data_IF_174970045467
#
_entry.id   IF_174970045467
#
_cell.length_a   1.000
_cell.length_b   1.000
_cell.length_c   1.000
_cell.angle_alpha   90.00
_cell.angle_beta   90.00
_cell.angle_gamma   90.00
#
_symmetry.space_group_name_H-M   'P 1'
#
loop_
_entity.id
_entity.type
_entity.pdbx_description
1 polymer ?
#
# COMPACT_ATOMS: atom_id res chain seq x y z
N UNK A 1 -15.89 14.77 -7.21
CA UNK A 1 -16.00 13.32 -7.23
C UNK A 1 -14.73 13.03 -8.28
N UNK A 2 -14.73 13.86 -9.55
CA UNK A 2 -13.91 13.28 -10.91
C UNK A 2 -12.00 13.16 -10.45
N UNK A 3 -11.72 13.96 -9.52
CA UNK A 3 -10.34 13.80 -9.17
C UNK A 3 -9.87 12.45 -8.29
N UNK A 4 -10.99 11.47 -8.15
CA UNK A 4 -11.13 10.47 -7.50
C UNK A 4 -11.32 9.26 -8.00
N UNK A 5 -11.59 9.45 -9.54
CA UNK A 5 -11.91 8.34 -10.72
C UNK A 5 -10.55 7.49 -10.65
N UNK A 6 -10.77 6.30 -10.79
CA UNK A 6 -9.57 5.66 -10.93
C UNK A 6 -7.82 5.97 -11.73
N UNK A 7 -8.79 6.27 -13.06
CA UNK A 7 -7.83 7.06 -13.64
C UNK A 7 -7.28 8.09 -13.87
N UNK A 8 -7.61 8.96 -12.91
CA UNK A 8 -7.15 10.07 -12.15
C UNK A 8 -5.92 9.84 -11.60
N UNK A 9 -6.16 8.80 -10.62
CA UNK A 9 -5.27 8.17 -9.49
C UNK A 9 -4.24 7.98 -10.13
N UNK A 10 -4.23 6.88 -11.67
CA UNK A 10 -3.42 6.16 -11.77
C UNK A 10 -2.62 7.02 -12.37
N UNK A 11 -2.98 8.00 -13.33
CA UNK A 11 -2.24 9.15 -13.82
C UNK A 11 -1.66 10.22 -12.95
N UNK A 12 -1.83 10.28 -11.67
CA UNK A 12 -1.54 11.19 -11.00
C UNK A 12 -0.25 10.27 -10.28
N UNK A 13 -0.46 8.99 -10.06
CA UNK A 13 0.88 8.41 -9.58
C UNK A 13 1.93 8.20 -10.87
N UNK A 14 1.66 8.49 -11.86
CA UNK A 14 2.76 8.33 -13.25
C UNK A 14 3.17 9.69 -12.87
N UNK A 15 2.33 10.94 -12.70
CA UNK A 15 2.79 11.95 -12.96
C UNK A 15 3.64 12.44 -11.65
N UNK A 16 3.62 11.85 -10.17
CA UNK A 16 3.94 12.42 -9.43
C UNK A 16 5.87 11.88 -9.38
N UNK A 17 5.70 10.23 -10.35
CA UNK A 17 6.83 9.50 -10.24
C UNK A 17 7.39 10.15 -10.96
N UNK A 18 7.19 11.13 -12.71
CA UNK A 18 7.75 11.99 -13.46
C UNK A 18 8.35 13.03 -12.78
N UNK A 19 7.71 13.88 -11.82
CA UNK A 19 8.08 14.82 -11.40
C UNK A 19 9.24 14.31 -10.25
N UNK A 20 9.45 13.29 -9.28
CA UNK A 20 10.24 12.94 -8.60
C UNK A 20 11.54 12.38 -9.41
N UNK A 21 11.40 11.97 -10.69
CA UNK A 21 12.49 11.50 -11.51
C UNK A 21 13.07 12.91 -11.64
N UNK A 22 12.30 14.16 -12.38
CA UNK A 22 12.76 14.89 -13.08
C UNK A 22 13.97 15.67 -11.60
N UNK A 23 13.28 15.81 -10.39
CA UNK A 23 13.87 16.35 -9.46
C UNK A 23 15.18 15.42 -8.52
N UNK A 24 15.20 14.55 -9.60
CA UNK A 24 16.24 13.13 -8.42
C UNK A 24 17.03 13.74 -8.86
N UNK A 25 18.41 13.50 -7.98
CA UNK A 25 20.04 13.81 -8.27
C UNK A 25 20.56 12.26 -9.03
N UNK A 26 20.07 11.48 -9.17
CA UNK A 26 20.29 10.54 -9.76
C UNK A 26 19.96 10.18 -10.70
N UNK A 27 21.37 9.57 -11.62
CA UNK A 27 21.16 9.07 -13.09
C UNK A 27 20.57 7.99 -13.03
N UNK A 28 20.35 7.52 -13.96
CA UNK A 28 19.88 5.53 -13.72
C UNK A 28 20.75 5.49 -15.09
N UNK A 29 21.66 3.72 -15.01
CA UNK A 29 22.87 4.31 -15.94
C UNK A 29 22.24 3.05 -16.52
N UNK A 30 21.20 2.25 -16.73
CA UNK A 30 20.39 0.91 -17.72
C UNK A 30 19.80 1.68 -18.57
N UNK A 31 20.01 1.17 -19.84
CA UNK A 31 18.64 1.17 -20.71
C UNK A 31 17.70 0.66 -21.06
N UNK A 32 16.78 0.53 -21.67
CA UNK A 32 15.44 -0.39 -21.01
C UNK A 32 15.49 -0.72 -22.86
N UNK A 33 15.32 -1.86 -23.15
CA UNK A 33 14.80 -2.25 -24.31
C UNK A 33 13.45 -1.75 -25.34
N UNK A 34 13.49 -1.86 -25.77
CA UNK A 34 12.30 -1.21 -27.03
C UNK A 34 11.26 -2.01 -26.47
N UNK A 35 11.20 -3.18 -26.20
CA UNK A 35 10.45 -4.35 -26.42
C UNK A 35 9.62 -4.13 -24.46
N UNK A 36 10.91 -4.07 -23.81
CA UNK A 36 10.16 -3.69 -22.19
C UNK A 36 9.39 -2.11 -21.96
N UNK A 37 9.66 -1.48 -23.15
CA UNK A 37 8.91 -0.06 -23.09
C UNK A 37 7.76 -0.56 -23.52
N UNK A 38 7.66 -1.12 -25.09
CA UNK A 38 6.37 -1.38 -25.49
C UNK A 38 5.25 -2.72 -24.38
N UNK A 39 5.95 -2.81 -23.25
CA UNK A 39 5.17 -3.79 -22.72
C UNK A 39 4.73 -3.05 -21.54
N UNK A 40 5.60 -2.35 -20.81
CA UNK A 40 4.71 -1.54 -20.09
C UNK A 40 4.06 -0.15 -20.18
N UNK A 41 3.81 0.21 -21.55
CA UNK A 41 3.44 1.16 -22.26
C UNK A 41 1.51 0.15 -22.46
N UNK A 42 1.78 -1.35 -23.04
CA UNK A 42 0.66 -1.79 -23.52
C UNK A 42 0.01 -2.07 -22.04
N UNK A 43 0.33 -2.23 -21.03
CA UNK A 43 -0.35 -2.15 -19.26
C UNK A 43 -0.50 -1.45 -19.63
N UNK A 44 -0.25 -0.30 -19.23
CA UNK A 44 -1.16 0.97 -19.19
C UNK A 44 -2.01 1.30 -19.33
N UNK A 45 -1.89 1.06 -21.14
CA UNK A 45 -2.93 1.14 -21.76
C UNK A 45 -3.92 0.16 -22.13
N UNK A 46 -3.76 -1.16 -21.90
CA UNK A 46 -4.93 -1.85 -21.34
C UNK A 46 -5.64 -1.92 -19.73
N UNK A 47 -4.78 -1.35 -18.89
CA UNK A 47 -5.70 -0.71 -17.43
C UNK A 47 -6.37 0.22 -18.07
N UNK A 48 -6.09 1.65 -18.77
CA UNK A 48 -7.43 2.59 -19.80
C UNK A 48 -8.42 2.21 -20.06
N UNK A 49 -7.87 1.11 -21.08
CA UNK A 49 -9.16 -0.12 -21.72
C UNK A 49 -9.81 -0.56 -21.00
N UNK A 50 -9.75 -1.09 -19.89
CA UNK A 50 -10.40 -1.65 -18.80
C UNK A 50 -11.31 -1.36 -17.95
N UNK A 51 -10.76 0.17 -18.01
CA UNK A 51 -11.91 1.32 -17.03
C UNK A 51 -12.89 1.98 -18.27
N UNK A 52 -12.39 2.17 -19.17
CA UNK A 52 -13.15 2.46 -19.88
C UNK A 52 -13.97 1.81 -20.25
N UNK A 53 -13.94 0.60 -20.93
CA UNK A 53 -15.33 -0.65 -20.88
C UNK A 53 -16.52 -0.71 -20.11
N UNK A 54 -15.96 -0.62 -18.86
CA UNK A 54 -16.79 -1.36 -17.59
C UNK A 54 -17.92 0.90 -17.36
N UNK A 55 -17.37 1.38 -17.49
CA UNK A 55 -17.47 2.95 -17.80
C UNK A 55 -18.27 3.13 -18.47
N UNK A 56 -18.57 2.37 -19.87
CA UNK A 56 -19.54 2.84 -20.83
C UNK A 56 -21.04 1.64 -20.28
N UNK A 57 -20.64 0.45 -19.79
CA UNK A 57 -21.58 -0.16 -19.74
C UNK A 57 -22.34 0.43 -18.65
N UNK A 58 -21.98 0.65 -17.56
CA UNK A 58 -21.60 1.27 -15.74
C UNK A 58 -22.99 2.53 -16.28
N UNK A 59 -22.27 3.22 -17.48
CA UNK A 59 -23.38 5.11 -17.04
C UNK A 59 -24.91 4.41 -17.50
N UNK A 60 -24.60 3.19 -18.96
CA UNK A 60 -26.22 2.75 -18.87
C UNK A 60 -26.82 2.51 -17.75
N UNK A 61 -26.51 1.54 -16.89
CA UNK A 61 -27.32 0.97 -15.34
C UNK A 61 -27.40 2.38 -14.67
N UNK A 62 -26.33 2.94 -14.37
CA UNK A 62 -26.83 4.29 -13.63
C UNK A 62 -27.63 4.97 -14.13
N UNK A 63 -28.22 5.32 -15.49
CA UNK A 63 -29.14 6.13 -15.86
C UNK A 63 -30.38 6.07 -16.20
N UNK A 64 -30.45 4.11 -15.93
CA UNK A 64 -31.86 3.39 -15.57
C UNK A 64 -32.16 3.64 -14.29
N UNK A 65 -31.99 4.70 -13.54
CA UNK A 65 -32.47 4.84 -12.16
C UNK A 65 -32.83 3.77 -11.08
N UNK A 66 -31.33 3.10 -10.83
CA UNK A 66 -31.47 2.60 -9.79
C UNK A 66 -30.94 4.06 -8.84
N UNK A 67 -31.73 4.89 -7.96
CA UNK A 67 -32.06 6.32 -7.25
C UNK A 67 -32.13 5.05 -5.87
N UNK A 68 -31.69 4.73 -5.35
CA UNK A 68 -32.10 4.26 -4.36
C UNK A 68 -32.72 4.88 -3.34
N UNK A 69 -33.93 5.09 -2.92
CA UNK A 69 -34.67 5.90 -2.21
C UNK A 69 -34.11 6.20 -0.96
N UNK A 70 -34.34 7.26 0.01
CA UNK A 70 -33.26 7.15 1.22
C UNK A 70 -34.21 6.52 2.24
N UNK A 71 -33.31 5.41 2.41
CA UNK A 71 -33.23 4.20 2.94
C UNK A 71 -32.13 4.43 5.08
N UNK A 72 -33.17 5.07 5.58
CA UNK A 72 -32.38 5.23 6.93
C UNK A 72 -32.07 4.09 7.34
N UNK A 73 -30.59 3.82 7.59
CA UNK A 73 -30.04 2.67 8.40
C UNK A 73 -30.38 2.75 9.75
N UNK A 74 -30.82 1.46 10.08
CA UNK A 74 -31.53 0.92 11.61
C UNK A 74 -30.35 1.29 12.55
N UNK A 75 -30.04 2.03 13.56
CA UNK A 75 -28.84 2.31 14.35
C UNK A 75 -28.59 1.37 15.05
N UNK A 76 -29.53 -0.03 15.35
CA UNK A 76 -29.10 -1.16 16.52
C UNK A 76 -28.18 -2.13 15.16
N UNK A 77 -28.67 -2.08 13.88
CA UNK A 77 -27.87 -3.02 13.19
C UNK A 77 -26.48 -2.41 12.96
N UNK A 78 -26.26 -0.85 13.04
CA UNK A 78 -25.12 -0.16 12.81
C UNK A 78 -24.61 -0.46 13.79
N UNK A 79 -24.62 -0.07 14.36
CA UNK A 79 -24.15 -0.62 16.50
C UNK A 79 -23.72 -2.33 16.36
N UNK A 80 -24.71 -3.08 15.70
CA UNK A 80 -24.07 -4.70 16.01
C UNK A 80 -22.86 -4.67 15.28
N UNK A 81 -23.26 -4.34 13.99
CA UNK A 81 -21.66 -4.42 13.04
C UNK A 81 -20.76 -3.70 13.76
N UNK A 82 -21.20 -2.35 14.17
CA UNK A 82 -19.82 -2.28 14.79
C UNK A 82 -19.16 -2.73 15.74
N UNK A 83 -20.27 -3.18 16.33
CA UNK A 83 -19.40 -4.22 18.00
C UNK A 83 -18.71 -5.27 17.65
N UNK A 84 -19.26 -6.02 16.55
CA UNK A 84 -18.49 -7.19 15.58
C UNK A 84 -16.99 -6.79 15.17
N UNK A 85 -17.43 -5.75 14.26
CA UNK A 85 -15.71 -5.27 13.93
C UNK A 85 -14.58 -4.63 15.27
N UNK A 86 -14.97 -4.18 16.13
CA UNK A 86 -14.57 -3.61 17.71
C UNK A 86 -13.92 -5.04 17.65
N UNK A 87 -14.86 -6.07 17.99
CA UNK A 87 -13.91 -7.36 19.07
C UNK A 87 -13.37 -8.35 18.17
N UNK A 88 -13.38 -8.19 16.92
CA UNK A 88 -12.77 -9.01 16.05
C UNK A 88 -11.26 -8.06 15.94
N UNK A 89 -11.38 -6.81 16.13
CA UNK A 89 -10.38 -5.60 16.12
C UNK A 89 -9.67 -5.60 17.56
N UNK A 90 -10.11 -5.67 18.45
CA UNK A 90 -9.81 -5.61 19.55
C UNK A 90 -9.09 -6.87 19.90
N UNK A 91 -9.33 -8.11 19.50
CA UNK A 91 -8.37 -9.77 19.21
C UNK A 91 -6.69 -9.02 18.50
N UNK A 92 -7.70 -9.08 17.33
CA UNK A 92 -6.20 -8.57 16.48
C UNK A 92 -5.08 -8.04 17.17
N UNK A 93 -5.66 -6.52 17.73
CA UNK A 93 -4.58 -5.91 18.00
C UNK A 93 -3.72 -6.14 19.09
N UNK A 94 -4.64 -7.05 20.60
CA UNK A 94 -3.79 -7.94 21.53
C UNK A 94 -3.42 -9.17 20.99
N UNK A 95 -3.09 -9.95 20.48
CA UNK A 95 -2.78 -11.25 19.50
C UNK A 95 -1.07 -10.38 18.82
N UNK A 96 -1.55 -9.19 18.11
CA UNK A 96 -0.92 -8.71 17.54
C UNK A 96 0.39 -7.79 17.99
N UNK A 97 0.07 -7.38 19.60
CA UNK A 97 1.34 -7.03 20.20
C UNK A 97 1.64 -7.82 21.26
N UNK A 98 0.66 -9.09 21.64
CA UNK A 98 1.50 -10.02 21.95
C UNK A 98 2.50 -11.11 21.14
N UNK A 99 2.34 -10.90 20.05
CA UNK A 99 3.30 -11.52 18.81
C UNK A 99 4.65 -10.89 19.06
N UNK A 100 4.27 -9.27 18.90
CA UNK A 100 5.33 -8.47 19.04
C UNK A 100 6.08 -8.70 20.56
N UNK A 101 5.46 -8.67 21.71
CA UNK A 101 6.34 -8.28 22.22
C UNK A 101 6.74 -9.66 23.46
N UNK A 102 5.87 -10.36 23.03
CA UNK A 102 6.04 -12.05 23.86
C UNK A 102 6.86 -12.61 22.99
N UNK A 103 6.18 -13.18 21.77
CA UNK A 103 6.86 -14.45 21.19
C UNK A 103 7.67 -13.94 20.39
N UNK A 104 8.25 -12.42 19.78
CA UNK A 104 9.22 -12.09 18.97
C UNK A 104 10.26 -11.16 20.18
N UNK A 105 9.66 -11.07 21.66
CA UNK A 105 11.10 -10.54 22.61
C UNK A 105 11.18 -9.28 22.16
N UNK A 106 10.47 -7.96 21.84
CA UNK A 106 10.63 -6.99 21.68
C UNK A 106 11.51 -6.39 22.63
N UNK A 107 11.50 -6.56 23.80
CA UNK A 107 12.22 -5.81 25.09
C UNK A 107 13.83 -6.84 25.20
N UNK A 108 13.88 -7.83 24.59
CA UNK A 108 14.84 -7.96 24.61
C UNK A 108 16.22 -7.49 23.83
N UNK A 109 15.68 -6.86 22.66
CA UNK A 109 16.94 -6.23 21.93
C UNK A 109 17.47 -4.83 22.85
N UNK A 110 18.84 -4.46 22.39
CA UNK A 110 19.49 -3.36 23.18
C UNK A 110 18.84 -2.15 22.34
N UNK A 111 18.05 -2.22 21.34
CA UNK A 111 16.91 -0.89 20.90
C UNK A 111 16.49 -1.59 19.62
N UNK A 112 15.52 -0.41 19.08
CA UNK A 112 14.35 -0.30 18.10
C UNK A 112 14.93 -1.14 16.83
N UNK A 113 16.37 -0.40 16.48
CA UNK A 113 17.11 -0.90 15.51
C UNK A 113 17.55 -2.12 15.62
N UNK A 114 17.86 -2.36 16.42
CA UNK A 114 18.62 -4.12 16.88
C UNK A 114 17.46 -4.77 16.37
N UNK A 115 16.40 -4.86 17.06
CA UNK A 115 15.10 -5.86 16.96
C UNK A 115 14.83 -5.32 15.03
N UNK A 116 14.81 -4.33 14.57
CA UNK A 116 14.10 -4.64 13.34
C UNK A 116 15.54 -5.01 12.05
N UNK A 117 16.61 -5.54 12.67
CA UNK A 117 17.86 -5.62 12.19
C UNK A 117 17.64 -7.43 12.15
N UNK A 118 17.35 -7.75 13.46
CA UNK A 118 17.61 -8.86 13.77
C UNK A 118 16.42 -9.92 13.81
N UNK A 119 15.45 -9.01 13.67
CA UNK A 119 14.31 -9.67 13.75
C UNK A 119 14.25 -10.79 12.29
N UNK A 120 14.43 -11.95 12.57
CA UNK A 120 14.40 -13.01 11.50
C UNK A 120 12.30 -13.44 10.88
N UNK A 121 12.08 -12.96 10.10
CA UNK A 121 10.86 -12.97 9.61
C UNK A 121 9.84 -14.11 9.57
N UNK A 122 10.71 -15.23 9.54
CA UNK A 122 10.52 -16.66 9.65
C UNK A 122 9.81 -17.71 10.48
N UNK A 123 10.07 -16.89 12.19
CA UNK A 123 8.94 -17.92 13.15
C UNK A 123 7.70 -17.34 12.79
N UNK A 124 7.26 -17.83 12.08
CA UNK A 124 5.69 -17.28 11.54
C UNK A 124 5.17 -18.74 12.29
N UNK A 125 4.55 -18.65 13.90
CA UNK A 125 4.07 -19.65 14.78
C UNK A 125 2.32 -19.34 14.17
N UNK A 126 1.34 -19.89 14.92
CA UNK A 126 0.26 -19.44 14.49
C UNK A 126 -0.73 -18.43 14.92
N UNK A 127 -0.29 -18.17 16.10
CA UNK A 127 -0.35 -16.84 16.54
C UNK A 127 0.12 -15.26 15.87
N UNK A 128 1.31 -15.56 14.87
CA UNK A 128 1.06 -14.22 13.87
C UNK A 128 0.71 -14.22 12.96
N UNK A 129 0.05 -15.68 12.31
CA UNK A 129 -0.78 -15.81 11.38
C UNK A 129 -2.20 -15.22 11.70
N UNK A 130 -2.54 -15.37 12.46
CA UNK A 130 -3.99 -15.22 12.64
C UNK A 130 -3.91 -13.72 13.12
N UNK A 131 -2.87 -13.25 13.75
CA UNK A 131 -2.74 -11.96 14.66
C UNK A 131 -2.65 -10.56 13.09
N UNK A 132 -1.90 -11.57 12.04
CA UNK A 132 -1.98 -10.82 10.63
C UNK A 132 -3.23 -11.06 10.09
N UNK A 133 -4.27 -11.56 10.18
CA UNK A 133 -5.31 -11.19 9.39
C UNK A 133 -6.72 -11.16 10.41
N UNK A 134 -5.90 -11.22 11.71
CA UNK A 134 -7.41 -9.68 11.93
C UNK A 134 -7.31 -8.56 12.68
N UNK A 135 -5.76 -8.05 12.66
CA UNK A 135 -4.98 -6.91 12.89
C UNK A 135 -5.97 -5.94 11.53
N UNK A 136 -5.60 -6.12 10.47
CA UNK A 136 -6.60 -5.55 9.83
C UNK A 136 -7.72 -5.06 10.13
N UNK A 137 -8.76 -5.39 10.65
CA UNK A 137 -10.06 -5.48 10.76
C UNK A 137 -10.35 -4.09 11.49
N UNK A 138 -8.96 -3.23 12.00
CA UNK A 138 -9.50 -2.00 12.51
C UNK A 138 -9.11 -0.93 11.35
N UNK A 139 -8.79 -0.95 10.48
CA UNK A 139 -9.15 -0.17 9.31
C UNK A 139 -10.21 -0.36 8.43
N UNK A 140 -11.11 -1.36 8.77
CA UNK A 140 -11.98 -1.83 8.22
C UNK A 140 -13.41 -0.98 9.19
N UNK A 141 -13.11 -1.48 10.58
CA UNK A 141 -13.35 -0.60 11.46
C UNK A 141 -13.84 0.66 11.54
N UNK A 142 -12.33 1.69 11.51
CA UNK A 142 -11.61 3.12 11.00
C UNK A 142 -12.92 3.33 9.71
N UNK A 143 -12.69 2.74 8.70
CA UNK A 143 -13.50 2.76 7.72
C UNK A 143 -15.21 2.84 7.88
N UNK A 144 -15.74 1.89 8.61
CA UNK A 144 -17.03 2.22 9.14
C UNK A 144 -17.57 2.59 9.96
N UNK A 145 -16.87 3.22 10.76
CA UNK A 145 -17.22 4.71 11.69
C UNK A 145 -17.09 6.17 10.80
N UNK A 146 -16.17 6.22 9.95
CA UNK A 146 -15.79 7.34 9.17
C UNK A 146 -17.26 7.16 8.42
N UNK A 147 -17.72 6.15 7.44
CA UNK A 147 -18.74 6.05 6.76
C UNK A 147 -20.35 6.63 7.61
N UNK A 148 -20.31 5.84 8.45
CA UNK A 148 -21.70 5.58 9.25
C UNK A 148 -21.44 6.64 10.51
N UNK A 149 -20.97 7.35 10.51
CA UNK A 149 -20.59 8.72 11.44
C UNK A 149 -21.80 8.94 12.47
N UNK A 150 -23.02 9.64 11.64
CA UNK A 150 -24.01 9.53 12.44
C UNK A 150 -24.97 8.81 12.86
N UNK A 151 -24.89 7.44 12.64
CA UNK A 151 -25.50 6.45 13.08
C UNK A 151 -24.69 6.13 14.90
N UNK A 152 -23.43 6.62 14.94
CA UNK A 152 -22.80 6.23 15.90
C UNK A 152 -22.73 7.55 17.19
N UNK A 153 -22.43 6.96 18.49
CA UNK A 153 -22.39 8.40 19.46
C UNK A 153 -20.77 8.14 19.34
N UNK A 154 -20.62 9.01 20.46
CA UNK A 154 -18.96 9.53 20.53
C UNK A 154 -17.85 8.85 21.27
N UNK A 155 -18.56 7.41 21.92
CA UNK A 155 -18.01 6.62 22.63
C UNK A 155 -17.48 5.51 21.33
N UNK A 156 -18.34 5.25 20.13
CA UNK A 156 -17.62 4.43 19.53
C UNK A 156 -16.59 5.40 18.40
N UNK A 157 -16.47 6.51 18.26
CA UNK A 157 -15.62 7.50 18.08
C UNK A 157 -13.94 7.47 18.44
N UNK A 158 -14.07 7.29 19.86
CA UNK A 158 -13.16 7.50 20.51
C UNK A 158 -12.19 6.14 20.54
N UNK A 159 -13.21 4.88 20.68
CA UNK A 159 -12.89 3.50 20.31
C UNK A 159 -12.06 2.94 19.28
N UNK A 160 -13.32 3.68 18.12
CA UNK A 160 -12.37 3.68 16.63
C UNK A 160 -10.82 4.55 16.62
N UNK A 161 -11.04 5.68 17.40
CA UNK A 161 -9.81 6.20 17.10
C UNK A 161 -8.80 5.88 17.78
N UNK A 162 -8.60 5.17 18.93
CA UNK A 162 -7.85 4.04 19.58
C UNK A 162 -7.39 3.38 19.22
N UNK A 163 -8.32 2.23 18.24
CA UNK A 163 -8.10 1.44 17.55
C UNK A 163 -7.43 1.82 16.27
N UNK A 164 -7.37 2.67 15.78
CA UNK A 164 -6.87 3.06 14.38
C UNK A 164 -5.19 3.88 15.24
N UNK A 165 -5.22 4.17 16.21
CA UNK A 165 -3.77 4.52 16.57
C UNK A 165 -3.05 3.50 17.33
N UNK A 166 -3.60 2.63 17.61
CA UNK A 166 -2.58 1.40 17.48
C UNK A 166 -2.19 0.28 16.37
N UNK A 167 -3.03 0.75 15.16
CA UNK A 167 -3.03 -0.25 14.16
C UNK A 167 -1.50 0.76 13.99
N UNK A 168 -1.38 2.41 13.61
CA UNK A 168 -0.57 3.11 13.15
C UNK A 168 0.43 2.59 13.66
N UNK A 169 0.53 2.73 15.74
CA UNK A 169 1.99 2.36 16.22
C UNK A 169 2.64 1.12 15.74
N UNK A 170 1.72 -0.26 15.71
CA UNK A 170 2.79 -0.98 14.77
C UNK A 170 3.55 -1.14 13.90
N UNK A 171 3.61 -0.33 12.94
CA UNK A 171 3.94 -0.22 11.46
C UNK A 171 5.21 0.56 12.03
N UNK A 172 5.26 1.75 13.06
CA UNK A 172 5.85 2.72 13.69
C UNK A 172 7.13 1.70 14.33
N UNK A 173 6.99 1.41 15.37
CA UNK A 173 7.67 -0.14 16.44
C UNK A 173 8.25 -0.55 15.32
N UNK A 174 7.67 -0.97 14.05
CA UNK A 174 9.03 -2.42 12.73
C UNK A 174 9.24 -1.68 12.04
N UNK A 175 9.11 -0.08 11.80
CA UNK A 175 9.88 0.29 10.93
C UNK A 175 9.04 0.21 9.56
N UNK A 176 8.12 -0.11 9.08
CA UNK A 176 7.26 -0.48 8.31
C UNK A 176 6.26 1.08 7.68
N UNK A 177 7.21 1.92 6.84
CA UNK A 177 6.62 3.15 6.28
C UNK A 177 5.80 2.64 5.10
N UNK A 178 5.90 2.01 4.67
CA UNK A 178 5.04 1.21 3.32
C UNK A 178 3.75 1.37 3.71
N UNK A 179 3.69 0.59 4.85
CA UNK A 179 2.19 0.21 5.79
C UNK A 179 1.67 1.41 6.03
N UNK A 180 2.50 2.59 6.30
CA UNK A 180 1.70 3.97 7.12
C UNK A 180 1.88 4.49 6.02
N UNK A 181 2.10 4.44 4.76
CA UNK A 181 1.36 5.22 3.48
C UNK A 181 0.53 4.93 2.91
N UNK A 182 0.36 3.31 2.67
CA UNK A 182 -0.88 2.38 2.69
C UNK A 182 -2.22 2.96 3.05
N UNK A 183 -1.83 2.95 4.96
CA UNK A 183 -3.28 3.20 5.86
C UNK A 183 -3.68 4.52 5.50
N UNK A 184 -2.76 5.77 5.73
CA UNK A 184 -2.97 7.33 5.57
C UNK A 184 -3.41 7.53 3.88
N UNK A 185 -3.20 6.90 3.07
CA UNK A 185 -4.26 7.06 1.56
C UNK A 185 -5.76 6.09 2.16
N UNK A 186 -5.93 5.11 2.52
CA UNK A 186 -6.91 4.60 2.52
C UNK A 186 -8.66 5.39 4.02
N UNK A 187 -7.47 5.99 4.75
CA UNK A 187 -8.09 6.66 5.53
C UNK A 187 -8.35 8.57 4.77
N UNK A 188 -7.52 8.72 3.99
CA UNK A 188 -7.70 9.76 3.58
C UNK A 188 -8.88 9.68 2.47
N UNK A 189 -8.69 9.01 1.88
CA UNK A 189 -9.78 8.57 0.52
C UNK A 189 -11.25 8.11 1.17
N UNK A 190 -11.19 7.99 2.11
CA UNK A 190 -12.35 7.33 2.71
C UNK A 190 -13.27 8.60 3.88
N UNK A 191 -12.10 9.65 4.18
CA UNK A 191 -12.84 10.64 4.65
C UNK A 191 -13.51 11.73 3.55
N UNK A 192 -13.02 11.63 2.28
CA UNK A 192 -13.23 12.33 0.89
C UNK A 192 -14.23 11.87 0.47
N UNK A 193 -14.57 10.58 0.34
CA UNK A 193 -15.50 9.72 -0.14
C UNK A 193 -16.92 9.89 0.92
N UNK A 194 -17.17 10.19 1.95
CA UNK A 194 -18.01 10.45 2.78
C UNK A 194 -18.40 12.04 3.08
N UNK A 195 -17.70 12.84 2.90
CA UNK A 195 -17.96 14.29 3.16
C UNK A 195 -17.16 14.91 1.76
N UNK A 196 -17.58 14.81 0.24
CA UNK A 196 -17.16 15.38 -1.09
C UNK A 196 -17.08 16.84 -0.95
N UNK A 197 -17.95 17.51 0.07
CA UNK A 197 -18.18 19.31 0.16
C UNK A 197 -17.29 19.72 1.25
N UNK A 198 -16.67 18.90 2.10
CA UNK A 198 -15.31 19.18 2.49
C UNK A 198 -14.07 19.49 2.06
N UNK A 199 -14.02 18.86 0.49
CA UNK A 199 -12.91 19.74 -0.21
C UNK A 199 -13.52 21.63 -0.92
N UNK A 200 -14.47 21.27 -1.03
CA UNK A 200 -15.64 22.40 -2.22
C UNK A 200 -15.13 23.81 -1.41
N UNK A 201 -15.13 24.22 0.49
CA UNK A 201 -14.77 25.37 0.93
C UNK A 201 -13.44 25.53 1.05
N UNK A 202 -13.08 26.67 0.30
CA UNK A 202 -11.26 27.46 1.49
C UNK A 202 -10.88 27.01 2.14
N UNK A 203 -10.93 27.36 3.34
CA UNK A 203 -11.01 27.26 4.84
C UNK A 203 -10.34 25.92 5.02
N UNK A 204 -11.21 24.62 4.62
CA UNK A 204 -11.34 23.22 4.26
C UNK A 204 -10.20 22.89 3.68
N UNK A 205 -9.68 23.00 2.43
CA UNK A 205 -8.66 22.84 1.56
C UNK A 205 -7.29 23.26 2.24
N UNK A 206 -7.38 24.26 2.87
CA UNK A 206 -6.15 24.79 3.63
C UNK A 206 -6.07 24.05 4.84
N UNK A 207 -6.78 23.62 5.40
CA UNK A 207 -7.06 22.70 6.57
C UNK A 207 -5.87 21.16 6.18
N UNK A 208 -6.77 20.70 5.26
CA UNK A 208 -6.15 19.42 4.42
C UNK A 208 -4.88 19.72 3.88
N UNK A 209 -4.43 20.61 3.60
CA UNK A 209 -2.83 20.88 3.00
C UNK A 209 -2.01 20.89 4.12
N UNK A 210 -2.45 21.75 5.33
CA UNK A 210 -1.85 21.62 6.56
C UNK A 210 -1.69 20.29 7.21
N UNK A 211 -2.86 19.33 7.27
CA UNK A 211 -2.54 18.45 7.56
C UNK A 211 -1.45 17.50 6.69
N UNK A 212 -1.63 17.25 5.21
CA UNK A 212 -0.48 16.79 4.35
C UNK A 212 0.38 17.27 4.58
N UNK A 213 0.90 18.61 4.42
CA UNK A 213 2.41 19.37 5.15
C UNK A 213 2.89 18.54 6.08
N UNK A 214 1.70 18.49 7.64
CA UNK A 214 2.46 17.97 8.48
C UNK A 214 2.71 16.35 8.58
N UNK A 215 1.69 15.80 8.12
CA UNK A 215 2.37 14.16 7.76
C UNK A 215 3.54 13.97 6.72
N UNK A 216 3.32 14.65 5.72
CA UNK A 216 4.66 14.65 5.18
C UNK A 216 5.78 14.89 5.90
N UNK A 217 5.89 16.35 6.44
CA UNK A 217 7.27 16.37 7.26
C UNK A 217 7.57 15.51 8.51
N UNK A 218 6.60 14.78 9.23
CA UNK A 218 6.55 13.91 10.31
C UNK A 218 6.94 12.43 9.84
N UNK A 219 6.04 12.56 8.42
CA UNK A 219 6.97 11.31 7.97
C UNK A 219 8.09 11.14 7.01
N UNK A 220 8.96 12.57 6.73
CA UNK A 220 9.71 12.68 6.52
C UNK A 220 11.34 12.41 7.18
N UNK A 221 10.59 13.16 8.61
CA UNK A 221 11.78 12.93 9.84
C UNK A 221 11.43 11.45 10.35
N UNK A 222 10.70 11.09 10.68
CA UNK A 222 10.59 9.65 10.69
C UNK A 222 11.73 8.56 9.50
N UNK A 223 11.20 8.63 8.75
CA UNK A 223 12.21 8.15 7.57
C UNK A 223 13.59 8.50 7.61
N UNK A 224 13.89 10.16 7.67
CA UNK A 224 15.12 9.96 7.85
C UNK A 224 15.95 9.48 9.09
N UNK A 225 15.35 9.33 10.02
CA UNK A 225 15.31 8.63 12.07
C UNK A 225 16.11 7.26 11.23
N UNK A 226 15.12 6.13 10.38
CA UNK A 226 15.35 5.16 10.30
C UNK A 226 16.11 4.61 9.43
N UNK A 227 16.32 5.49 8.48
CA UNK A 227 17.41 5.71 7.02
C UNK A 227 18.55 5.99 7.88
N UNK A 228 19.25 6.48 8.69
CA UNK A 228 20.51 6.76 9.28
C UNK A 228 20.66 5.61 10.66
N UNK A 229 19.91 5.51 11.49
CA UNK A 229 20.04 4.14 12.30
C UNK A 229 20.15 3.07 11.63
N UNK A 230 19.97 2.89 10.54
CA UNK A 230 20.16 1.30 9.83
C UNK A 230 21.52 1.72 9.42
N UNK A 231 21.91 2.87 8.47
CA UNK A 231 23.22 3.31 8.61
C UNK A 231 24.69 2.81 9.65
N UNK A 232 23.93 3.53 10.76
CA UNK A 232 24.88 3.38 11.51
C UNK A 232 24.60 2.25 12.29
N UNK A 233 23.90 1.36 12.59
CA UNK A 233 23.67 -0.33 13.11
C UNK A 233 24.76 -0.69 11.94
N UNK A 234 24.68 -0.66 10.88
CA UNK A 234 25.26 -1.55 9.29
C UNK A 234 26.82 -1.01 8.97
N UNK A 235 27.31 -0.04 9.81
CA UNK A 235 28.64 0.70 9.91
C UNK A 235 29.10 1.28 8.65
N UNK A 236 28.21 2.14 7.88
CA UNK A 236 28.72 2.76 7.14
C UNK A 236 28.55 4.36 7.46
N UNK A 237 29.40 5.00 6.78
CA UNK A 237 29.03 6.58 6.93
C UNK A 237 28.07 6.64 5.58
N UNK A 238 27.74 8.01 6.00
CA UNK A 238 26.96 8.78 4.80
C UNK A 238 27.63 8.52 3.42
N UNK A 239 28.80 8.97 3.02
CA UNK A 239 29.43 9.13 1.83
C UNK A 239 30.00 7.52 0.75
N UNK A 240 29.94 6.85 2.53
CA UNK A 240 30.71 5.73 2.04
C UNK A 240 29.44 4.53 1.47
N UNK A 241 28.26 4.74 1.60
CA UNK A 241 27.44 4.04 1.52
C UNK A 241 26.43 4.54 0.36
N UNK A 242 26.79 5.87 -0.35
CA UNK A 242 26.46 6.54 -1.45
C UNK A 242 27.23 6.31 -2.00
N UNK A 243 28.72 5.75 -2.34
CA UNK A 243 29.33 5.42 -3.29
C UNK A 243 29.46 3.78 -3.43
N UNK A 244 28.78 3.31 -2.39
CA UNK A 244 27.82 1.67 -2.11
C UNK A 244 27.24 1.50 -3.37
N UNK A 245 26.40 2.39 -3.28
CA UNK A 245 24.84 2.33 -3.78
C UNK A 245 25.27 1.96 -5.25
N UNK A 246 26.08 3.24 -5.68
CA UNK A 246 25.94 3.77 -7.55
C UNK A 246 26.56 2.25 -7.60
N UNK A 247 26.99 1.39 -7.76
CA UNK A 247 27.63 -0.32 -8.93
C UNK A 247 26.19 -0.88 -8.06
N UNK A 248 25.82 -0.90 -6.74
CA UNK A 248 25.24 -1.98 -6.68
C UNK A 248 23.54 -1.94 -7.40
N UNK A 249 23.35 -0.46 -7.20
CA UNK A 249 21.62 -0.34 -7.59
C UNK A 249 22.27 0.60 -9.26
N UNK A 250 23.53 0.31 -10.18
CA UNK A 250 23.10 0.50 -11.03
C UNK A 250 22.87 2.59 -11.59
N UNK A 251 23.24 3.28 -10.36
CA UNK A 251 22.85 4.12 -10.21
C UNK A 251 24.08 5.37 -10.25
N UNK A 252 24.02 6.78 -10.68
CA UNK A 252 25.10 8.27 -10.49
C UNK A 252 24.25 8.30 -10.17
N UNK A 253 25.54 9.42 -8.86
CA UNK A 253 24.98 10.61 -8.45
C UNK A 253 26.35 11.12 -8.43
N UNK A 254 26.03 12.66 -8.68
CA UNK A 254 27.05 13.66 -9.12
C UNK A 254 28.09 13.62 -7.98
N UNK A 255 29.03 13.89 -8.18
CA UNK A 255 30.31 13.96 -6.58
C UNK A 255 30.17 14.97 -5.96
N UNK A 256 29.89 16.19 -6.19
CA UNK A 256 29.61 17.42 -5.59
C UNK A 256 28.44 17.65 -4.84
N UNK A 257 27.39 16.49 -5.00
CA UNK A 257 26.21 16.37 -4.12
C UNK A 257 27.61 15.12 -2.57
N UNK A 258 27.62 14.27 -3.01
CA UNK A 258 28.74 13.62 -2.11
C UNK A 258 29.80 14.12 -1.38
N UNK A 259 30.38 15.29 -1.62
CA UNK A 259 31.08 15.94 -1.22
C UNK A 259 30.38 16.87 0.26
N UNK A 260 29.27 17.12 -0.08
CA UNK A 260 28.24 18.25 0.44
C UNK A 260 27.93 17.15 1.93
N UNK A 261 27.94 15.66 1.63
CA UNK A 261 27.78 15.07 2.60
C UNK A 261 28.94 14.41 4.09
N UNK A 262 30.00 14.70 3.40
CA UNK A 262 31.40 14.08 4.15
C UNK A 262 31.57 14.79 5.67
N UNK A 263 30.55 16.21 5.84
CA UNK A 263 30.67 16.99 6.80
C UNK A 263 29.64 15.98 7.95
N UNK A 264 28.54 15.13 8.17
CA UNK A 264 27.95 14.07 8.71
C UNK A 264 27.03 14.82 9.48
N UNK A 265 27.16 16.42 9.45
CA UNK A 265 25.75 16.90 10.06
C UNK A 265 24.39 16.55 9.80
N UNK A 266 23.78 17.60 9.89
CA UNK A 266 22.31 17.69 9.68
C UNK A 266 21.93 17.71 8.34
N UNK A 267 22.58 18.55 7.54
CA UNK A 267 22.76 18.46 6.10
C UNK A 267 22.81 17.26 5.36
N UNK A 268 23.74 16.96 5.79
CA UNK A 268 24.77 15.31 4.97
C UNK A 268 23.40 14.38 5.24
N UNK A 269 22.58 14.32 6.62
CA UNK A 269 20.87 13.86 6.74
C UNK A 269 20.03 13.95 5.60
N UNK A 270 19.91 14.75 6.01
CA UNK A 270 18.93 15.36 4.88
C UNK A 270 19.04 15.54 3.29
N UNK A 271 20.26 15.35 2.82
CA UNK A 271 20.72 15.08 1.65
C UNK A 271 20.56 14.05 1.21
N UNK A 272 21.61 12.96 2.36
CA UNK A 272 21.17 11.11 2.18
C UNK A 272 19.69 10.94 2.10
N UNK A 273 18.98 11.84 3.08
CA UNK A 273 17.32 11.24 2.87
C UNK A 273 16.49 11.10 1.78
N UNK A 274 16.83 12.88 1.24
CA UNK A 274 16.23 12.86 0.33
C UNK A 274 16.67 12.13 -1.31
N UNK A 275 18.19 11.96 -0.93
CA UNK A 275 18.60 10.67 -2.36
C UNK A 275 18.11 9.71 -1.76
N UNK A 276 17.92 9.01 -0.43
CA UNK A 276 17.43 7.59 0.00
C UNK A 276 15.64 7.52 -0.67
N UNK A 277 15.07 8.45 -0.59
CA UNK A 277 13.73 9.09 -0.42
C UNK A 277 13.30 9.06 -2.17
N UNK A 278 14.23 9.47 -2.82
CA UNK A 278 14.04 9.86 -4.20
C UNK A 278 14.66 8.14 -5.03
N UNK A 279 15.69 7.86 -4.68
CA UNK A 279 15.81 6.49 -5.56
C UNK A 279 14.76 5.60 -5.19
N UNK A 280 14.13 5.61 -4.05
CA UNK A 280 12.62 4.72 -3.67
C UNK A 280 11.94 4.96 -4.25
N UNK A 281 11.35 6.21 -4.62
CA UNK A 281 10.26 6.66 -5.56
C UNK A 281 10.90 6.30 -7.21
N UNK A 282 11.71 6.15 -7.37
CA UNK A 282 12.14 6.44 -8.86
C UNK A 282 13.22 4.85 -9.50
N UNK A 283 13.27 4.18 -8.67
CA UNK A 283 14.29 3.00 -9.11
C UNK A 283 13.44 1.90 -9.81
N UNK A 284 11.96 1.68 -9.46
CA UNK A 284 11.27 0.56 -9.53
C UNK A 284 11.10 0.63 -11.38
N UNK A 285 11.18 1.42 -11.81
CA UNK A 285 10.61 1.79 -13.31
C UNK A 285 12.31 0.79 -14.28
N UNK A 286 13.09 1.17 -13.73
CA UNK A 286 14.60 0.84 -14.24
C UNK A 286 14.66 -0.45 -13.76
N UNK A 287 14.79 -0.58 -12.33
CA UNK A 287 14.46 -2.45 -12.10
C UNK A 287 13.22 -2.91 -12.83
N UNK A 288 12.41 -2.97 -13.65
CA UNK A 288 11.33 -3.49 -14.29
C UNK A 288 12.08 -3.84 -15.27
N UNK A 289 12.66 -2.67 -15.85
CA UNK A 289 13.10 -2.98 -17.25
C UNK A 289 14.59 -4.23 -17.32
N UNK A 290 15.20 -3.82 -16.13
CA UNK A 290 16.64 -5.00 -15.85
C UNK A 290 15.64 -6.12 -15.65
N UNK A 291 14.64 -6.52 -15.08
CA UNK A 291 13.94 -7.87 -14.99
C UNK A 291 13.36 -8.30 -16.14
N UNK A 292 13.06 -7.42 -17.00
CA UNK A 292 12.29 -7.67 -18.12
C UNK A 292 13.67 -8.59 -19.40
N UNK A 293 14.49 -7.82 -19.12
CA UNK A 293 15.66 -8.13 -20.13
C UNK A 293 16.61 -9.51 -19.46
N UNK A 294 16.43 -9.84 -18.53
CA UNK A 294 17.09 -11.10 -17.49
C UNK A 294 16.16 -12.07 -16.51
N UNK A 295 14.86 -12.04 -16.93
CA UNK A 295 14.17 -13.00 -16.74
C UNK A 295 13.65 -13.84 -17.41
N UNK A 296 13.81 -14.99 -17.10
CA UNK A 296 13.11 -16.21 -17.82
C UNK A 296 11.42 -17.01 -17.98
N UNK A 297 10.69 -16.53 -19.36
CA UNK A 297 9.03 -16.34 -19.26
C UNK A 297 8.92 -18.08 -19.12
N UNK A 298 9.97 -18.92 -18.97
CA UNK A 298 9.55 -20.54 -18.38
C UNK A 298 9.63 -20.27 -16.55
N UNK A 299 9.99 -18.99 -16.10
CA UNK A 299 10.15 -18.82 -14.97
C UNK A 299 8.50 -18.48 -14.05
N UNK A 300 7.50 -18.80 -15.18
CA UNK A 300 6.12 -17.62 -14.57
C UNK A 300 5.94 -18.19 -13.00
N UNK A 301 4.90 -17.71 -12.13
CA UNK A 301 4.50 -18.23 -11.10
C UNK A 301 3.00 -17.63 -10.92
N UNK A 302 2.50 -17.46 -11.61
CA UNK A 302 0.83 -17.06 -12.28
C UNK A 302 -0.06 -16.74 -10.82
N UNK A 303 0.74 -15.79 -10.10
CA UNK A 303 -0.37 -15.11 -8.93
C UNK A 303 0.80 -15.23 -7.48
N UNK A 304 1.87 -16.05 -7.38
CA UNK A 304 2.04 -16.76 -6.48
C UNK A 304 3.18 -15.42 -5.93
N UNK A 305 4.17 -13.83 -7.02
CA UNK A 305 4.50 -13.42 -6.48
C UNK A 305 3.88 -12.07 -5.58
N UNK A 306 2.82 -11.76 -6.01
CA UNK A 306 1.83 -10.80 -6.14
C UNK A 306 1.06 -11.69 -4.62
N UNK A 307 0.32 -12.73 -4.85
CA UNK A 307 -0.68 -13.23 -3.47
C UNK A 307 0.08 -14.14 -2.59
N UNK A 308 1.60 -14.30 -2.46
CA UNK A 308 2.30 -15.30 -1.54
C UNK A 308 1.66 -15.21 -0.44
N UNK A 309 1.10 -14.67 0.48
CA UNK A 309 0.56 -14.62 1.97
C UNK A 309 -0.71 -16.02 1.90
N UNK A 310 -1.35 -15.99 0.69
CA UNK A 310 -1.89 -17.61 0.11
C UNK A 310 -1.06 -18.50 -0.21
N UNK A 311 -0.25 -18.45 -0.92
CA UNK A 311 0.25 -19.62 -1.11
C UNK A 311 0.87 -19.71 -0.28
N UNK A 312 1.81 -18.92 0.98
CA UNK A 312 2.18 -19.21 2.22
C UNK A 312 0.96 -20.31 2.61
N UNK A 313 0.16 -20.21 2.91
CA UNK A 313 -1.07 -20.30 3.89
C UNK A 313 -1.48 -21.97 2.94
N UNK A 314 -1.39 -22.00 2.08
CA UNK A 314 -1.77 -23.30 0.91
C UNK A 314 -0.59 -24.52 1.21
N UNK A 315 0.86 -23.89 1.23
CA UNK A 315 2.08 -24.45 1.72
C UNK A 315 1.86 -25.41 3.24
N UNK A 316 1.48 -24.27 4.07
CA UNK A 316 0.64 -24.67 5.98
C UNK A 316 0.14 -25.98 5.43
N UNK A 317 -0.65 -26.16 4.98
CA UNK A 317 -2.09 -27.06 4.82
C UNK A 317 -1.60 -28.33 3.55
N UNK A 318 -0.10 -28.45 3.45
CA UNK A 318 0.02 -28.93 1.64
C UNK A 318 -0.72 -28.53 0.46
N UNK A 319 -1.12 -27.89 0.42
CA UNK A 319 -1.59 -27.58 -0.84
C UNK A 319 -0.80 -26.70 -1.96
N UNK A 320 -0.28 -26.40 -1.25
CA UNK A 320 1.10 -25.35 -2.52
C UNK A 320 3.01 -26.08 -1.93
N UNK A 321 3.74 -26.49 -3.27
CA UNK A 321 4.66 -26.33 -2.81
C UNK A 321 5.74 -24.85 -3.14
N UNK A 322 5.17 -23.74 -4.04
CA UNK A 322 5.67 -23.20 -3.82
C UNK A 322 6.15 -22.14 -2.40
N UNK A 323 7.23 -21.57 -2.47
CA UNK A 323 8.18 -21.30 -1.29
C UNK A 323 8.60 -19.96 -1.38
N UNK A 324 8.99 -18.87 -0.70
CA UNK A 324 9.63 -17.92 -0.88
C UNK A 324 10.95 -17.99 -1.21
N UNK A 325 11.41 -19.37 -0.72
CA UNK A 325 12.84 -19.66 -1.22
C UNK A 325 12.87 -20.01 -3.09
N UNK A 326 11.88 -20.61 -3.25
CA UNK A 326 12.01 -20.76 -4.78
C UNK A 326 11.82 -19.71 -5.25
N UNK A 327 10.54 -18.50 -5.40
CA UNK A 327 10.60 -17.71 -5.01
C UNK A 327 11.51 -16.70 -5.62
N UNK A 328 12.40 -16.40 -5.10
CA UNK A 328 13.85 -15.72 -4.46
C UNK A 328 15.00 -16.31 -5.64
N UNK A 329 14.76 -17.83 -5.96
CA UNK A 329 15.91 -18.32 -6.97
C UNK A 329 15.38 -18.14 -8.80
N UNK A 330 14.32 -17.85 -8.22
CA UNK A 330 13.78 -17.80 -9.92
C UNK A 330 14.10 -16.27 -10.59
N UNK A 331 14.32 -15.41 -9.73
CA UNK A 331 14.23 -13.93 -9.73
C UNK A 331 15.88 -13.41 -10.17
N UNK A 332 15.92 -12.41 -11.07
CA UNK A 332 17.78 -12.29 -11.06
C UNK A 332 18.05 -11.54 -9.86
N UNK A 333 17.14 -10.44 -8.77
CA UNK A 333 17.35 -9.82 -7.76
C UNK A 333 16.17 -9.98 -6.93
N UNK A 334 16.52 -11.15 -5.58
CA UNK A 334 15.86 -10.73 -4.90
C UNK A 334 14.49 -9.82 -4.01
N UNK A 335 13.42 -9.56 -3.93
CA UNK A 335 13.52 -8.59 -3.47
C UNK A 335 12.97 -6.91 -3.56
N UNK A 336 13.85 -7.22 -5.32
CA UNK A 336 14.71 -5.51 -5.35
C UNK A 336 12.93 -5.13 -6.47
N UNK A 337 12.37 -6.01 -6.95
CA UNK A 337 11.22 -5.96 -8.14
C UNK A 337 9.42 -5.75 -7.38
N UNK A 338 9.81 -4.61 -6.70
CA UNK A 338 8.55 -4.06 -6.15
C UNK A 338 7.75 -3.47 -6.14
N UNK A 339 7.51 -2.47 -7.35
CA UNK A 339 6.33 -1.61 -8.10
C UNK A 339 5.36 -2.75 -8.59
N UNK A 340 4.25 -2.02 -8.96
CA UNK A 340 3.30 -2.73 -9.33
C UNK A 340 3.60 -3.57 -11.10
N UNK A 341 4.42 -2.97 -11.64
CA UNK A 341 4.55 -3.66 -12.96
C UNK A 341 6.07 -5.22 -12.93
N UNK A 342 6.74 -5.12 -11.37
CA UNK A 342 7.52 -6.49 -11.59
C UNK A 342 7.04 -7.62 -11.13
N UNK A 343 6.28 -7.55 -9.87
CA UNK A 343 5.39 -8.69 -9.76
C UNK A 343 4.31 -9.30 -10.25
N UNK A 344 3.78 -8.06 -11.61
CA UNK A 344 2.88 -8.68 -12.90
C UNK A 344 3.34 -9.55 -13.60
N UNK A 345 4.53 -8.82 -14.21
CA UNK A 345 6.00 -9.69 -15.23
C UNK A 345 6.07 -10.89 -15.04
N UNK A 346 6.87 -11.24 -13.00
CA UNK A 346 7.08 -12.48 -12.92
C UNK A 346 5.74 -13.43 -12.43
N UNK A 347 4.57 -13.11 -12.22
CA UNK A 347 3.77 -13.80 -12.32
C UNK A 347 3.11 -14.08 -13.87
N UNK A 348 2.80 -13.06 -14.63
CA UNK A 348 2.28 -13.56 -16.19
C UNK A 348 3.10 -13.11 -17.50
N UNK A 349 4.27 -12.96 -17.08
CA UNK A 349 5.16 -12.34 -18.58
C UNK A 349 4.54 -11.26 -19.43
N UNK A 350 3.80 -11.42 -20.42
CA UNK A 350 3.26 -10.83 -21.66
C UNK A 350 1.73 -11.20 -21.22
N UNK A 351 1.41 -11.93 -20.66
CA UNK A 351 -0.35 -11.91 -20.62
C UNK A 351 -0.43 -10.89 -19.04
N UNK A 352 0.62 -9.81 -18.41
CA UNK A 352 0.47 -9.04 -17.50
C UNK A 352 -0.36 -7.85 -17.96
N UNK A 353 -0.89 -7.58 -19.46
CA UNK A 353 -1.83 -6.90 -20.26
C UNK A 353 -3.27 -7.09 -19.84
N UNK A 354 -3.48 -8.76 -19.69
CA UNK A 354 -4.93 -9.36 -19.13
C UNK A 354 -4.78 -8.63 -18.13
N UNK A 355 -4.24 -8.90 -16.76
CA UNK A 355 -4.12 -8.91 -15.48
C UNK A 355 -4.91 -7.42 -15.64
N UNK A 356 -3.75 -6.19 -15.89
CA UNK A 356 -3.78 -4.98 -15.94
C UNK A 356 -5.04 -4.32 -16.18
N UNK A 357 -5.73 -5.29 -17.59
CA UNK A 357 -7.48 -4.44 -18.21
C UNK A 357 -8.27 -5.28 -17.28
N UNK A 358 -8.51 -7.05 -16.63
CA UNK A 358 -9.02 -7.25 -15.44
C UNK A 358 -9.01 -6.12 -14.29
N UNK A 359 -8.33 -5.62 -13.59
CA UNK A 359 -7.79 -4.85 -12.65
C UNK A 359 -8.40 -3.44 -12.98
N UNK A 360 -8.25 -2.73 -14.17
CA UNK A 360 -9.06 -1.63 -14.92
C UNK A 360 -10.41 -2.44 -14.40
N UNK A 361 -10.75 -2.90 -14.90
CA UNK A 361 -12.37 -3.52 -14.98
C UNK A 361 -13.03 -3.43 -13.26
N UNK A 362 -12.31 -4.44 -12.62
CA UNK A 362 -12.70 -3.97 -11.28
C UNK A 362 -12.77 -2.66 -10.68
N UNK A 363 -11.89 -1.78 -10.76
CA UNK A 363 -11.58 -0.93 -9.91
C UNK A 363 -12.20 0.31 -10.50
N UNK A 364 -12.59 -0.27 -11.22
CA UNK A 364 -13.85 0.95 -12.74
C UNK A 364 -14.94 0.38 -11.92
N UNK A 365 -15.51 -1.00 -11.85
CA UNK A 365 -16.59 -1.26 -11.07
C UNK A 365 -16.93 -0.31 -9.42
N UNK A 366 -15.56 -0.93 -8.85
CA UNK A 366 -15.53 -0.82 -7.34
C UNK A 366 -16.21 0.93 -7.49
N UNK A 367 -15.24 1.63 -7.87
CA UNK A 367 -15.72 3.30 -8.27
C UNK A 367 -17.05 3.65 -8.49
N UNK A 368 -17.78 2.82 -9.38
CA UNK A 368 -19.16 2.75 -9.71
C UNK A 368 -19.79 2.52 -8.56
N UNK A 369 -19.69 1.14 -7.70
CA UNK A 369 -20.34 1.03 -6.86
C UNK A 369 -20.12 1.77 -5.40
N UNK A 370 -19.31 3.02 -5.69
CA UNK A 370 -19.41 3.96 -4.21
C UNK A 370 -20.48 5.23 -5.05
N UNK A 371 -20.54 5.37 -6.68
CA UNK A 371 -21.14 6.43 -6.66
C UNK A 371 -23.04 5.85 -6.23
N UNK A 372 -23.30 4.82 -5.65
CA UNK A 372 -24.73 4.09 -5.43
C UNK A 372 -24.20 3.55 -3.77
N UNK A 373 -23.19 4.37 -3.26
CA UNK A 373 -22.90 3.70 -1.96
C UNK A 373 -22.79 2.69 -1.45
N UNK A 374 -22.59 1.60 -1.84
CA UNK A 374 -22.75 0.11 -1.97
C UNK A 374 -21.30 -0.53 -0.82
N UNK A 375 -21.48 -0.74 0.41
CA UNK A 375 -20.95 -0.93 1.15
C UNK A 375 -19.48 -2.13 0.61
N UNK A 376 -19.45 -2.28 -0.67
CA UNK A 376 -18.42 -3.09 -1.30
C UNK A 376 -17.33 -2.16 -2.35
N UNK A 377 -18.52 -0.99 -2.51
CA UNK A 377 -17.47 0.09 -3.07
C UNK A 377 -16.88 0.85 -2.23
N UNK A 378 -17.67 1.10 -0.99
CA UNK A 378 -16.82 2.05 0.00
C UNK A 378 -15.57 1.30 1.08
N UNK A 379 -15.66 -0.01 0.90
CA UNK A 379 -14.71 -0.74 1.68
C UNK A 379 -13.47 -1.26 0.63
N UNK A 380 -14.03 -1.49 -0.32
CA UNK A 380 -12.65 -2.17 -1.75
C UNK A 380 -11.79 -0.68 -1.85
N UNK A 381 -12.47 0.00 -2.28
CA UNK A 381 -12.42 0.99 -3.39
C UNK A 381 -11.08 1.99 -2.87
N UNK A 382 -11.04 2.35 -1.66
CA UNK A 382 -9.79 3.51 -0.80
C UNK A 382 -8.53 2.60 -1.00
N UNK A 383 -9.12 1.06 -0.58
CA UNK A 383 -7.65 0.09 -0.58
C UNK A 383 -7.16 0.16 -1.97
N UNK A 384 -8.04 -0.18 -3.45
CA UNK A 384 -7.38 0.10 -4.23
C UNK A 384 -7.24 1.12 -4.81
N UNK A 385 -7.62 2.34 -4.59
CA UNK A 385 -7.08 3.84 -4.35
C UNK A 385 -5.71 4.21 -4.19
N UNK A 386 -5.61 3.40 -3.50
CA UNK A 386 -3.75 3.36 -2.20
C UNK A 386 -3.07 2.83 -3.64
N UNK A 387 -3.38 1.17 -3.86
CA UNK A 387 -2.86 0.24 -5.00
C UNK A 387 -2.47 1.04 -6.08
N UNK A 388 -3.17 1.81 -6.84
CA UNK A 388 -2.94 3.22 -8.32
C UNK A 388 -2.33 4.10 -7.74
N UNK A 389 -2.45 4.50 -6.48
CA UNK A 389 -1.31 5.64 -6.16
C UNK A 389 -0.07 5.79 -5.93
N UNK A 390 -0.21 4.65 -5.41
CA UNK A 390 1.46 3.92 -5.41
C UNK A 390 2.15 3.14 -6.56
N UNK A 391 0.95 2.80 -7.53
CA UNK A 391 1.62 1.68 -8.63
C UNK A 391 2.99 1.73 -8.98
N UNK A 392 3.18 3.28 -9.38
CA UNK A 392 4.56 3.87 -9.60
C UNK A 392 5.88 3.60 -9.22
N UNK A 393 5.40 3.32 -7.61
CA UNK A 393 6.95 3.29 -6.99
C UNK A 393 6.89 2.00 -6.10
N UNK A 394 5.32 1.16 -5.19
CA UNK A 394 5.38 0.08 -4.95
C UNK A 394 3.73 -0.61 -5.11
N UNK A 395 3.91 -2.24 -5.41
CA UNK A 395 2.95 -2.70 -5.37
C UNK A 395 2.43 -2.98 -4.04
N UNK A 396 1.35 -2.15 -3.75
CA UNK A 396 0.59 -2.03 -2.19
C UNK A 396 -0.39 -3.62 -2.21
N UNK A 397 -0.61 -4.54 -3.41
CA UNK A 397 -1.09 -5.57 -2.96
C UNK A 397 0.14 -6.83 -2.23
N UNK A 398 1.29 -6.57 -2.56
CA UNK A 398 2.18 -7.54 -2.56
C UNK A 398 2.79 -7.05 -0.79
N UNK A 399 3.00 -5.53 -0.67
CA UNK A 399 3.77 -4.81 -0.06
C UNK A 399 3.06 -4.17 1.32
N UNK A 400 3.54 -4.08 2.46
CA UNK A 400 3.18 -2.93 3.32
C UNK A 400 1.66 -4.05 4.37
N UNK A 401 1.84 -4.94 4.08
CA UNK A 401 0.41 -5.72 4.73
C UNK A 401 -0.79 -5.70 3.57
N UNK A 402 -0.64 -5.22 2.62
CA UNK A 402 -1.59 -5.07 1.40
C UNK A 402 -2.58 -6.23 1.26
N UNK A 403 -2.13 -7.46 1.06
CA UNK A 403 -2.82 -8.69 1.12
C UNK A 403 -4.09 -8.92 2.13
N UNK A 404 -3.33 -8.61 3.54
CA UNK A 404 -4.27 -9.19 4.57
C UNK A 404 -5.32 -8.05 4.78
N UNK A 405 -5.16 -6.61 4.38
CA UNK A 405 -5.93 -5.53 4.52
C UNK A 405 -6.65 -5.87 3.17
N UNK A 406 -6.78 -6.29 2.60
CA UNK A 406 -7.63 -6.96 1.30
C UNK A 406 -8.60 -7.91 1.49
N UNK A 407 -7.91 -9.21 2.42
CA UNK A 407 -8.84 -10.40 2.73
C UNK A 407 -9.88 -9.60 3.89
N UNK A 408 -9.13 -9.02 4.94
CA UNK A 408 -10.03 -8.42 5.92
C UNK A 408 -11.16 -7.22 5.40
N UNK A 409 -10.59 -6.49 4.55
CA UNK A 409 -11.69 -5.73 3.42
C UNK A 409 -12.98 -6.24 3.29
N UNK A 410 -12.69 -7.54 2.70
CA UNK A 410 -13.52 -8.44 1.96
C UNK A 410 -14.71 -9.71 2.64
N UNK A 411 -13.94 -9.79 3.91
CA UNK A 411 -14.71 -10.38 5.17
C UNK A 411 -15.71 -9.40 5.47
N UNK A 412 -15.25 -7.97 5.98
CA UNK A 412 -16.03 -7.04 6.44
C UNK A 412 -17.43 -6.69 5.73
N UNK A 413 -17.12 -6.73 4.64
CA UNK A 413 -18.18 -6.38 3.33
C UNK A 413 -19.01 -7.39 3.51
N UNK A 414 -18.60 -8.78 3.81
CA UNK A 414 -19.30 -9.98 4.01
C UNK A 414 -20.26 -9.99 5.61
N UNK A 415 -19.42 -9.46 6.49
CA UNK A 415 -20.18 -9.16 7.48
C UNK A 415 -21.41 -8.29 7.43
N UNK A 416 -21.11 -7.16 6.77
CA UNK A 416 -21.90 -5.85 6.46
C UNK A 416 -23.39 -6.30 5.66
N UNK A 417 -22.82 -6.69 4.85
CA UNK A 417 -24.19 -7.54 4.03
C UNK A 417 -24.97 -8.61 4.24
N UNK A 418 -24.26 -9.10 5.20
CA UNK A 418 -25.40 -10.66 6.30
C UNK A 418 -25.93 -10.11 6.93
N UNK A 419 -25.34 -9.13 7.88
CA UNK A 419 -26.12 -8.55 9.15
C UNK A 419 -27.33 -7.57 8.54
N UNK A 420 -27.29 -7.44 6.85
CA UNK A 420 -28.50 -6.80 6.59
C UNK A 420 -28.88 -5.36 6.80
N UNK A 421 -27.30 -4.55 6.65
CA UNK A 421 -27.20 -3.39 6.25
C UNK A 421 -27.82 -3.58 4.56
N UNK A 422 -29.08 -3.45 3.64
CA UNK A 422 -29.30 -3.40 3.01
C UNK A 422 -29.39 -1.77 2.87
N UNK A 423 -27.60 -0.83 2.04
CA UNK A 423 -27.31 0.17 1.27
C UNK A 423 -28.45 -0.78 -0.40
N UNK A 424 -29.88 -0.53 0.22
CA UNK A 424 -30.57 -0.48 -0.83
C UNK A 424 -30.17 1.11 -0.73
#
# INVERSE_FOLDING_TARGET
MKYLSPRYIFSLSISIWIVLYLFSPIEYIYTPSKMAIIVIISYIFFFYLGTYLISLFNTVFILKGYVQNNNEFDSFRVKKIYNILFVVTSIGILLRFYDLLIVKSFFSYSSITDFRINYEANDSGIVSITSAILFPFGVALSMFTIYLYKYLGSKHYILSFISLMCILFYPVLRGGRTTLTLLFVIIAVSIVLTNPAFIKKQLKKLFIYVILFIFGLLFFVYSMNIIIDRLEFNGFTIPSHLEYMQPEYGIFIPENIIDLTRNEGIVAKLIYTLISLSWYCTHGLFEFFYLFDNFSLDNLVFGAQQFYPIFKFLELVGLSSITQEYLSSIVPMPGVYTTFYGPVFIDFGYLGFLYCFLLGVLIQYLWTKIQINTPIGLFLYPFFASVLLHSAFINMIDAGFGLYFLVSLIISVCIVKYIGIRVQ
#
